data_IF_887037568789
#
_entry.id   IF_887037568789
#
_cell.length_a   1.000
_cell.length_b   1.000
_cell.length_c   1.000
_cell.angle_alpha   90.00
_cell.angle_beta   90.00
_cell.angle_gamma   90.00
#
_symmetry.space_group_name_H-M   'P 1'
#
loop_
_entity.id
_entity.type
_entity.pdbx_description
1 polymer ?
#
# COMPACT_ATOMS: atom_id res chain seq x y z
N UNK A 1 9.01 13.74 -11.27
CA UNK A 1 9.34 12.38 -11.21
C UNK A 1 8.32 11.41 -10.46
N UNK A 2 8.48 10.45 -12.24
CA UNK A 2 7.36 9.44 -11.74
C UNK A 2 7.90 8.33 -11.00
N UNK A 3 8.29 8.93 -9.56
CA UNK A 3 9.23 7.85 -8.73
C UNK A 3 7.92 6.38 -8.69
N UNK A 4 7.02 6.36 -9.16
CA UNK A 4 6.11 4.65 -9.05
C UNK A 4 6.52 3.69 -9.71
N UNK A 5 7.89 3.12 -8.76
CA UNK A 5 8.60 1.43 -8.87
C UNK A 5 7.87 0.57 -8.95
N UNK A 6 6.22 0.44 -8.13
CA UNK A 6 5.75 -0.89 -7.79
C UNK A 6 4.03 -0.67 -8.23
N UNK A 7 3.94 -1.93 -8.51
CA UNK A 7 2.45 -2.15 -8.91
C UNK A 7 1.82 -3.19 -7.75
N UNK A 8 0.61 -2.57 -7.39
CA UNK A 8 -0.53 -3.60 -6.59
C UNK A 8 -1.41 -4.52 -7.37
N UNK A 9 -0.76 -6.09 -7.36
CA UNK A 9 -1.66 -7.49 -7.79
C UNK A 9 -2.88 -8.01 -7.06
N UNK A 10 -4.15 -8.17 -7.93
CA UNK A 10 -4.88 -8.44 -7.05
C UNK A 10 -5.85 -7.41 -5.97
N UNK A 11 -6.85 -8.15 -5.70
CA UNK A 11 -7.62 -7.27 -4.50
C UNK A 11 -7.94 -5.61 -4.65
N UNK A 12 -8.52 -5.04 -3.96
CA UNK A 12 -9.21 -3.72 -4.42
C UNK A 12 -7.99 -2.40 -5.27
N UNK A 13 -7.00 -2.49 -5.29
CA UNK A 13 -5.78 -1.65 -5.78
C UNK A 13 -5.25 -2.33 -6.68
N UNK A 14 -6.06 -3.44 -7.56
CA UNK A 14 -5.23 -4.41 -9.12
C UNK A 14 -5.37 -3.31 -9.66
N UNK A 15 -3.33 -3.36 -10.32
CA UNK A 15 -2.94 -2.75 -11.39
C UNK A 15 -2.73 -1.39 -10.96
N UNK A 16 -2.61 -0.43 -9.76
CA UNK A 16 -2.65 0.78 -9.26
C UNK A 16 -0.94 0.89 -8.89
N UNK A 17 -0.49 1.97 -9.46
CA UNK A 17 0.87 2.32 -9.22
C UNK A 17 1.12 2.73 -7.98
N UNK A 18 2.02 2.87 -7.46
CA UNK A 18 2.78 3.42 -6.41
C UNK A 18 4.37 3.49 -6.45
N UNK A 19 4.53 4.67 -5.34
CA UNK A 19 5.88 4.35 -5.11
C UNK A 19 6.50 3.46 -3.67
N UNK A 20 6.72 2.84 -4.16
CA UNK A 20 7.39 2.13 -3.15
C UNK A 20 8.71 2.13 -1.87
N UNK A 21 8.53 2.89 -1.39
CA UNK A 21 9.54 3.33 -0.37
C UNK A 21 10.13 1.93 0.61
N UNK A 22 10.43 0.92 0.06
CA UNK A 22 11.36 -0.37 0.27
C UNK A 22 10.67 -1.36 1.29
N UNK A 23 9.58 -0.66 1.23
CA UNK A 23 8.68 -1.49 2.47
C UNK A 23 8.66 -2.88 1.91
N UNK A 24 8.74 -3.74 3.09
CA UNK A 24 7.77 -5.07 3.02
C UNK A 24 6.22 -5.58 2.91
N UNK A 25 5.51 -4.83 3.45
CA UNK A 25 3.98 -4.56 3.64
C UNK A 25 3.57 -3.32 3.41
N UNK A 26 2.35 -3.04 2.60
CA UNK A 26 2.13 -2.03 2.18
C UNK A 26 0.84 -2.27 2.53
N UNK A 27 -0.23 -1.31 3.79
CA UNK A 27 -1.70 -1.20 3.87
C UNK A 27 -2.11 -0.12 3.27
N UNK A 28 -3.21 -0.05 2.54
CA UNK A 28 -3.86 0.40 2.04
C UNK A 28 -5.59 0.65 2.49
N UNK A 29 -5.99 1.43 3.42
CA UNK A 29 -7.34 1.77 4.06
C UNK A 29 -8.37 2.46 2.88
N UNK A 30 -9.23 1.31 2.69
CA UNK A 30 -10.60 1.53 1.57
C UNK A 30 -11.86 1.08 2.82
N UNK A 31 -13.16 1.99 2.58
CA UNK A 31 -13.97 1.32 3.51
C UNK A 31 -14.16 1.20 4.88
N UNK A 32 -13.21 1.39 5.72
CA UNK A 32 -12.74 1.59 7.03
C UNK A 32 -11.84 -0.35 7.34
N UNK A 33 -11.34 -0.77 5.85
CA UNK A 33 -10.74 -2.06 6.31
C UNK A 33 -9.23 -1.55 5.30
N UNK A 34 -8.34 -2.30 6.23
CA UNK A 34 -7.04 -2.19 5.63
C UNK A 34 -6.87 -3.53 4.94
N UNK A 35 -6.37 -3.20 3.66
CA UNK A 35 -5.95 -4.43 2.64
C UNK A 35 -4.61 -4.26 2.28
N UNK A 36 -3.82 -5.19 2.87
CA UNK A 36 -2.64 -5.35 3.29
C UNK A 36 -2.22 -6.00 1.55
N UNK A 37 -1.19 -5.65 1.27
CA UNK A 37 -0.16 -6.02 0.26
C UNK A 37 1.08 -6.35 0.64
N UNK A 38 1.80 -7.31 0.72
CA UNK A 38 3.32 -7.95 0.48
C UNK A 38 3.84 -8.22 -0.96
N UNK A 39 4.97 -7.46 -0.50
CA UNK A 39 6.14 -6.90 -1.54
C UNK A 39 6.56 -9.03 -1.50
N UNK A 40 6.79 -9.00 -3.07
CA UNK A 40 7.24 -10.35 -3.66
C UNK A 40 8.66 -9.98 -4.05
N UNK A 41 9.55 -10.75 -4.48
CA UNK A 41 10.68 -11.29 -5.07
C UNK A 41 10.52 -10.62 -6.57
N UNK A 42 9.29 -11.28 -7.46
CA UNK A 42 8.97 -10.63 -8.44
C UNK A 42 8.48 -9.20 -9.18
N UNK A 43 9.38 -9.26 -9.79
CA UNK A 43 9.29 -7.55 -11.19
C UNK A 43 8.74 -8.10 -12.19
N UNK A 44 7.84 -6.70 -12.23
CA UNK A 44 7.03 -6.88 -13.98
C UNK A 44 7.69 -5.66 -14.39
N UNK A 45 8.51 -6.08 -15.90
CA UNK A 45 8.96 -5.46 -16.79
C UNK A 45 8.04 -4.16 -17.31
N UNK A 46 7.92 -3.39 -17.53
CA UNK A 46 7.39 -2.29 -17.71
C UNK A 46 8.28 -1.45 -18.83
N UNK A 47 7.50 -0.24 -19.65
CA UNK A 47 7.92 0.58 -21.01
C UNK A 47 8.41 1.87 -19.82
N UNK A 48 9.91 1.64 -19.38
CA UNK A 48 9.83 2.46 -18.43
C UNK A 48 11.17 1.91 -17.30
N UNK A 49 11.25 0.52 -17.05
CA UNK A 49 11.33 -0.43 -16.07
C UNK A 49 10.95 -1.25 -15.65
N UNK A 50 12.10 -2.09 -14.51
CA UNK A 50 11.41 -3.67 -14.07
C UNK A 50 10.30 -2.40 -12.35
N UNK A 51 9.51 -2.90 -12.44
CA UNK A 51 8.51 -2.68 -11.26
C UNK A 51 7.90 -3.84 -9.97
N UNK A 52 8.27 -3.47 -9.22
CA UNK A 52 8.18 -4.32 -8.35
C UNK A 52 6.35 -4.88 -8.05
N UNK A 53 6.57 -5.90 -8.04
CA UNK A 53 4.94 -6.57 -7.30
C UNK A 53 4.73 -6.53 -5.92
N UNK A 54 3.38 -6.11 -5.45
CA UNK A 54 3.25 -6.27 -4.43
C UNK A 54 1.33 -7.04 -4.27
N UNK A 55 1.44 -8.26 -3.74
CA UNK A 55 0.66 -9.23 -3.89
C UNK A 55 -0.37 -9.02 -2.85
N UNK A 56 -2.10 -8.92 -3.29
CA UNK A 56 -3.31 -8.78 -2.12
C UNK A 56 -2.61 -10.08 -0.99
N UNK A 57 -2.27 -9.58 0.31
CA UNK A 57 -2.63 -10.51 1.06
C UNK A 57 -4.36 -10.47 1.56
N UNK A 58 -4.88 -9.89 1.94
CA UNK A 58 -6.05 -10.25 2.35
C UNK A 58 -6.84 -8.48 2.90
N UNK A 59 -7.39 -8.55 3.28
CA UNK A 59 -7.98 -7.27 4.39
C UNK A 59 -8.48 -7.54 6.22
N UNK A 60 -7.67 -6.45 6.91
CA UNK A 60 -8.29 -6.66 8.37
C UNK A 60 -9.33 -5.86 8.95
N UNK A 61 -9.55 -5.70 9.42
CA UNK A 61 -10.86 -4.97 9.79
C UNK A 61 -9.61 -3.81 10.94
N UNK A 62 -9.37 -2.49 10.16
CA UNK A 62 -9.06 -1.46 11.14
C UNK A 62 -9.82 -1.07 12.40
N UNK A 63 -9.02 -1.48 13.32
CA UNK A 63 -9.20 -0.93 14.45
C UNK A 63 -9.96 0.78 14.21
N UNK A 64 -10.56 1.16 14.49
CA UNK A 64 -10.81 2.10 14.76
C UNK A 64 -10.38 3.07 15.57
N UNK A 65 -9.38 3.87 15.29
CA UNK A 65 -8.60 4.75 15.69
C UNK A 65 -9.37 5.61 16.15
N UNK A 66 -9.69 5.15 17.69
CA UNK A 66 -9.96 6.14 18.93
C UNK A 66 -8.53 6.78 19.28
N UNK A 67 -8.56 7.86 18.73
CA UNK A 67 -7.53 8.61 19.66
C UNK A 67 -6.11 8.22 19.97
N UNK A 68 -5.20 8.60 19.39
CA UNK A 68 -4.08 8.88 19.16
C UNK A 68 -2.97 7.61 20.42
N UNK A 69 -3.16 6.48 19.70
CA UNK A 69 -2.06 5.67 20.10
C UNK A 69 -0.93 5.33 19.52
N UNK A 70 0.31 5.94 19.11
CA UNK A 70 1.54 5.09 19.09
C UNK A 70 1.65 3.77 19.54
N UNK A 71 1.19 2.39 19.24
CA UNK A 71 2.05 1.02 19.62
C UNK A 71 2.61 0.87 18.64
N UNK A 72 3.75 1.22 19.16
CA UNK A 72 5.22 0.44 18.57
C UNK A 72 5.29 -0.79 18.23
N UNK A 73 5.95 -1.44 17.38
CA UNK A 73 6.33 -3.05 17.07
C UNK A 73 7.14 -2.92 16.14
N UNK A 74 8.86 -2.23 16.60
CA UNK A 74 10.21 -2.57 15.72
C UNK A 74 9.60 -2.50 14.25
N UNK A 75 10.14 -1.17 13.80
CA UNK A 75 11.09 -0.97 12.53
C UNK A 75 10.70 -1.50 11.13
N UNK A 76 9.21 -1.76 10.81
CA UNK A 76 8.40 -1.44 9.78
C UNK A 76 8.04 -0.24 9.30
N UNK A 77 8.54 0.36 8.40
CA UNK A 77 7.97 1.96 7.97
C UNK A 77 6.63 1.44 7.20
N UNK A 78 5.26 1.48 7.34
CA UNK A 78 4.45 1.60 7.40
C UNK A 78 4.14 2.56 6.36
N UNK A 79 4.08 2.51 4.94
CA UNK A 79 3.18 3.42 4.31
C UNK A 79 2.07 3.64 4.39
N UNK A 80 1.32 4.22 5.06
CA UNK A 80 -0.10 4.40 4.65
C UNK A 80 -0.30 5.27 3.89
N UNK A 81 -1.03 5.05 2.69
CA UNK A 81 -1.14 5.83 1.81
C UNK A 81 -2.50 6.48 1.96
N UNK A 82 -3.15 7.57 3.04
CA UNK A 82 -3.96 8.51 2.85
C UNK A 82 -4.62 8.66 1.28
N UNK A 83 -5.36 7.96 0.70
CA UNK A 83 -5.91 9.10 -0.15
C UNK A 83 -6.88 9.89 0.18
N UNK A 84 -6.36 11.59 -0.29
CA UNK A 84 -6.88 12.66 0.15
C UNK A 84 -8.55 12.17 -0.43
N UNK A 85 -9.16 12.78 0.02
CA UNK A 85 -10.66 12.62 -0.24
C UNK A 85 -10.53 13.93 -0.51
N UNK A 86 -10.86 13.63 -1.83
CA UNK A 86 -11.12 14.70 -3.20
C UNK A 86 -12.62 15.29 -2.64
N UNK A 87 -12.92 15.95 -1.44
CA UNK A 87 -14.08 16.83 -1.33
C UNK A 87 -14.33 17.67 -2.73
N UNK A 88 -14.99 17.35 -3.94
CA UNK A 88 -15.83 18.00 -4.68
C UNK A 88 -16.87 18.33 -4.75
N UNK A 89 -17.73 19.81 -3.38
CA UNK A 89 -18.26 20.46 -4.09
C UNK A 89 -19.76 19.45 -3.48
#
# INVERSE_FOLDING_TARGET
MNDTNAIFVGGPCDGELFAAEDAALVEVEIDGLLHRYLVTPATRDSEGGSRRIYNYDGEIRGEPTADGVQSGSSGERVLRLSRPVNAQQ
#
